data_IF_643210420572
#
_entry.id   IF_643210420572
#
_cell.length_a   1.000
_cell.length_b   1.000
_cell.length_c   1.000
_cell.angle_alpha   90.00
_cell.angle_beta   90.00
_cell.angle_gamma   90.00
#
_symmetry.space_group_name_H-M   'P 1'
#
loop_
_entity.id
_entity.type
_entity.pdbx_description
1 polymer ?
#
# COMPACT_ATOMS: atom_id res chain seq x y z
N UNK A 1 -10.05 12.95 -13.12
CA UNK A 1 -8.84 13.20 -12.66
C UNK A 1 -7.33 12.14 -12.70
N UNK A 2 -7.08 11.39 -13.87
CA UNK A 2 -6.11 10.31 -14.72
C UNK A 2 -5.11 10.02 -13.43
N UNK A 3 -5.14 9.13 -12.61
CA UNK A 3 -4.05 8.62 -11.86
C UNK A 3 -3.01 7.54 -12.37
N UNK A 4 -3.28 7.11 -13.83
CA UNK A 4 -2.47 6.63 -14.33
C UNK A 4 -1.37 7.39 -14.41
N UNK A 5 0.20 7.32 -14.49
CA UNK A 5 1.36 7.33 -14.87
C UNK A 5 2.39 8.05 -13.98
N UNK A 6 1.87 8.54 -12.92
CA UNK A 6 3.19 9.52 -12.45
C UNK A 6 4.14 8.20 -11.85
N UNK A 7 4.30 7.48 -11.63
CA UNK A 7 4.67 6.01 -10.63
C UNK A 7 5.77 5.66 -11.23
N UNK A 8 5.84 5.77 -12.66
CA UNK A 8 6.80 5.34 -13.44
C UNK A 8 7.88 6.47 -13.49
N UNK A 9 8.12 7.69 -13.09
CA UNK A 9 8.72 8.53 -13.34
C UNK A 9 9.81 8.22 -11.25
N UNK A 10 10.65 7.97 -11.36
CA UNK A 10 11.95 7.97 -10.37
C UNK A 10 11.32 8.92 -9.09
N UNK A 11 11.72 10.33 -9.18
CA UNK A 11 11.65 11.27 -8.85
C UNK A 11 10.41 11.15 -7.93
N UNK A 12 9.36 11.14 -8.46
CA UNK A 12 7.57 10.65 -7.80
C UNK A 12 7.82 9.66 -6.84
N UNK A 13 8.23 8.81 -7.08
CA UNK A 13 8.47 7.32 -5.98
C UNK A 13 9.13 7.68 -5.05
N UNK A 14 10.13 8.46 -5.26
CA UNK A 14 11.04 8.99 -4.06
C UNK A 14 10.71 9.80 -2.90
N UNK A 15 9.48 10.36 -3.72
CA UNK A 15 9.11 12.09 -2.43
C UNK A 15 7.66 11.60 -1.77
N UNK A 16 7.30 10.24 -2.65
CA UNK A 16 6.07 9.91 -1.91
C UNK A 16 6.18 9.29 -0.89
N UNK A 17 4.78 9.26 -0.12
CA UNK A 17 4.54 9.15 1.68
C UNK A 17 3.56 8.36 1.66
N UNK A 18 3.52 7.41 3.01
CA UNK A 18 2.53 6.09 3.09
C UNK A 18 1.00 7.42 3.12
N UNK A 19 1.15 8.11 3.92
CA UNK A 19 -0.11 8.83 3.66
C UNK A 19 -0.51 9.31 2.45
N UNK A 20 0.24 9.78 1.28
CA UNK A 20 -0.34 10.00 -0.03
C UNK A 20 -0.87 8.68 -0.58
N UNK A 21 -0.16 7.26 -0.47
CA UNK A 21 -0.53 6.09 -0.94
C UNK A 21 -2.22 5.59 0.05
N UNK A 22 -2.58 6.34 1.24
CA UNK A 22 -3.37 5.57 1.66
C UNK A 22 -4.99 6.98 1.04
N UNK A 23 -4.35 7.84 0.79
CA UNK A 23 -5.20 8.71 0.16
C UNK A 23 -5.83 8.19 -1.02
N UNK A 24 -4.31 7.65 -1.97
CA UNK A 24 -4.81 7.06 -3.68
C UNK A 24 -5.91 5.78 -3.08
N UNK A 25 -5.92 5.39 -2.21
CA UNK A 25 -6.40 4.14 -2.01
C UNK A 25 -7.95 4.23 -1.75
N UNK A 26 -8.25 5.70 -0.79
CA UNK A 26 -9.79 6.20 -0.94
C UNK A 26 -10.09 6.63 -2.43
N UNK A 27 -9.37 7.70 -2.76
CA UNK A 27 -9.70 7.87 -4.49
C UNK A 27 -10.02 6.54 -4.55
N UNK A 28 -9.09 5.60 -5.12
CA UNK A 28 -9.56 4.44 -6.46
C UNK A 28 -10.80 4.02 -5.48
N UNK A 29 -10.96 3.84 -4.02
CA UNK A 29 -12.09 3.10 -3.25
C UNK A 29 -13.14 3.53 -4.19
N UNK A 30 -13.50 5.00 -3.69
CA UNK A 30 -14.51 5.62 -4.87
C UNK A 30 -14.80 5.25 -5.66
N UNK A 31 -14.11 5.61 -6.75
CA UNK A 31 -13.87 5.15 -8.20
C UNK A 31 -14.06 3.74 -8.15
N UNK A 32 -14.66 3.15 -7.83
CA UNK A 32 -14.66 1.53 -7.84
C UNK A 32 -13.60 0.49 -8.25
N UNK A 33 -12.78 1.48 -8.40
CA UNK A 33 -11.10 0.57 -9.55
C UNK A 33 -10.75 -0.05 -8.33
N UNK A 34 -11.28 -1.05 -8.08
CA UNK A 34 -10.93 -2.74 -7.57
C UNK A 34 -9.19 -3.02 -7.78
N UNK A 35 -9.26 -3.14 -9.40
CA UNK A 35 -7.87 -3.66 -9.69
C UNK A 35 -6.46 -3.04 -9.41
N UNK A 36 -6.75 -1.77 -9.54
CA UNK A 36 -5.88 -0.72 -8.87
C UNK A 36 -5.45 -0.58 -7.58
N UNK A 37 -6.67 -0.60 -6.96
CA UNK A 37 -6.16 -0.52 -5.40
C UNK A 37 -5.64 -1.93 -4.74
N UNK A 38 -5.59 -2.97 -5.68
CA UNK A 38 -4.68 -4.38 -5.74
C UNK A 38 -3.44 -3.71 -6.16
N UNK A 39 -2.93 -2.66 -6.94
CA UNK A 39 -1.45 -2.20 -7.25
C UNK A 39 -1.33 -1.26 -6.20
N UNK A 40 -2.20 -0.44 -5.31
CA UNK A 40 -1.71 -0.17 -5.02
C UNK A 40 -0.99 -0.50 -3.60
N UNK A 41 -1.63 -1.12 -3.05
CA UNK A 41 -1.64 -1.77 -1.45
C UNK A 41 -0.74 -2.70 -1.65
N UNK A 42 -0.13 -3.35 -2.99
CA UNK A 42 1.08 -4.22 -3.21
C UNK A 42 2.11 -2.99 -3.44
N UNK A 43 2.55 -1.67 -3.87
CA UNK A 43 3.04 -0.73 -3.84
C UNK A 43 3.19 -0.48 -2.47
N UNK A 44 1.84 0.27 -1.73
CA UNK A 44 2.38 0.14 -0.65
C UNK A 44 3.26 -0.90 0.71
N UNK A 45 2.75 -2.07 0.24
CA UNK A 45 3.79 -3.49 1.13
C UNK A 45 4.78 -3.32 0.66
N UNK A 46 5.62 -3.28 -0.34
CA UNK A 46 6.70 -2.90 -0.92
C UNK A 46 7.17 -1.98 -0.68
N UNK A 47 7.14 -1.18 0.04
CA UNK A 47 7.59 -0.03 0.57
C UNK A 47 7.90 -0.22 2.34
N UNK A 48 9.68 -0.74 2.87
CA UNK A 48 9.19 -1.72 4.05
C UNK A 48 9.72 -0.38 5.00
N UNK A 49 9.73 0.85 4.65
CA UNK A 49 10.37 2.10 5.58
C UNK A 49 8.47 2.57 5.85
N UNK A 50 7.72 2.31 5.56
CA UNK A 50 6.27 2.36 5.59
C UNK A 50 5.60 1.83 7.06
N UNK A 51 6.04 1.77 7.84
CA UNK A 51 5.23 1.17 9.30
C UNK A 51 3.92 2.24 9.28
N UNK A 52 2.95 1.34 9.35
CA UNK A 52 1.46 1.76 9.82
C UNK A 52 1.19 2.83 11.16
N UNK A 53 2.46 2.01 12.23
CA UNK A 53 2.92 2.74 13.24
C UNK A 53 3.27 4.24 13.03
N UNK A 54 3.64 4.79 12.31
CA UNK A 54 4.38 5.93 12.15
C UNK A 54 3.74 6.97 11.17
N UNK A 55 2.58 6.52 10.47
CA UNK A 55 2.06 7.42 9.75
C UNK A 55 1.09 8.24 10.65
N UNK A 56 1.18 9.65 10.88
CA UNK A 56 0.64 10.64 11.64
C UNK A 56 -0.55 10.74 11.34
N UNK A 57 -1.41 10.96 12.23
CA UNK A 57 -2.85 11.22 12.11
C UNK A 57 -3.35 12.32 11.32
N UNK A 58 -4.05 12.34 10.11
CA UNK A 58 -4.24 13.04 8.89
C UNK A 58 -4.87 14.19 9.47
N UNK A 59 -6.03 14.18 10.48
CA UNK A 59 -6.96 15.02 11.27
C UNK A 59 -7.25 15.47 10.00
N UNK A 60 -8.26 14.60 9.06
CA UNK A 60 -9.01 15.13 8.18
C UNK A 60 -10.44 15.97 8.35
N UNK A 61 -10.52 17.03 7.67
CA UNK A 61 -11.80 17.83 8.21
C UNK A 61 -13.47 17.67 7.70
N UNK A 62 -12.86 16.32 6.89
CA UNK A 62 -14.06 15.85 6.66
C UNK A 62 -14.76 14.79 6.74
N UNK A 63 -15.22 14.50 7.99
CA UNK A 63 -16.04 13.48 8.96
C UNK A 63 -16.13 12.37 7.97
N UNK A 64 -16.63 12.12 6.73
CA UNK A 64 -16.64 10.82 5.73
C UNK A 64 -15.25 10.88 5.33
N UNK A 65 -15.01 11.12 4.87
CA UNK A 65 -13.44 10.72 4.37
C UNK A 65 -12.83 10.48 5.31
N UNK A 66 -12.52 10.78 6.56
CA UNK A 66 -12.17 10.36 7.78
C UNK A 66 -12.18 9.04 8.05
N UNK A 67 -13.56 8.98 8.25
CA UNK A 67 -14.09 7.62 8.48
C UNK A 67 -13.85 6.72 6.94
N UNK A 68 -13.71 7.07 6.29
CA UNK A 68 -13.39 5.72 5.19
C UNK A 68 -11.77 5.51 5.37
N UNK A 69 -11.10 6.69 5.38
CA UNK A 69 -9.31 6.23 5.58
C UNK A 69 -9.00 5.77 6.84
N UNK A 70 -9.61 5.92 7.49
CA UNK A 70 -9.67 5.21 9.09
C UNK A 70 -9.79 3.12 8.81
N UNK A 71 -11.04 3.24 8.30
CA UNK A 71 -11.25 1.96 7.88
C UNK A 71 -10.47 1.10 6.64
N UNK A 72 -9.85 2.08 5.75
CA UNK A 72 -8.60 1.54 4.53
C UNK A 72 -7.06 1.60 5.45
N UNK A 73 -6.99 2.20 6.50
CA UNK A 73 -5.90 1.92 7.07
C UNK A 73 -6.05 0.92 8.63
N UNK A 74 -7.00 0.35 8.66
CA UNK A 74 -7.38 -1.14 9.77
C UNK A 74 -7.29 -1.88 8.88
N UNK A 75 -8.03 -1.79 8.05
CA UNK A 75 -7.83 -3.14 6.59
C UNK A 75 -6.22 -3.29 6.01
N UNK A 76 -5.92 -1.88 5.88
CA UNK A 76 -4.15 -2.24 5.50
C UNK A 76 -3.75 -2.98 6.64
N UNK A 77 -3.96 -2.93 7.88
CA UNK A 77 -2.37 -3.34 8.60
C UNK A 77 -3.31 -4.90 9.03
N UNK A 78 -4.57 -5.22 8.78
CA UNK A 78 -4.71 -6.72 8.34
C UNK A 78 -4.05 -7.55 7.48
N UNK A 79 -4.45 -6.30 6.08
CA UNK A 79 -4.11 -7.46 5.04
C UNK A 79 -1.99 -7.36 5.11
N UNK A 80 -1.98 -6.36 5.72
CA UNK A 80 0.46 -6.38 5.74
C UNK A 80 0.37 -7.32 6.57
N UNK A 81 -0.19 -7.45 7.55
CA UNK A 81 0.03 -8.60 9.16
C UNK A 81 -0.03 -9.70 8.56
N UNK A 82 -1.42 -10.28 7.83
CA UNK A 82 -1.55 -10.97 7.33
C UNK A 82 -0.43 -11.82 6.13
N UNK A 83 -0.11 -10.56 5.29
CA UNK A 83 1.15 -11.17 4.29
C UNK A 83 2.16 -11.74 4.80
N UNK A 84 2.86 -10.98 6.22
CA UNK A 84 3.80 -10.91 6.90
C UNK A 84 3.68 -12.59 7.41
N UNK A 85 2.87 -12.78 7.79
CA UNK A 85 2.23 -14.23 8.78
C UNK A 85 2.49 -15.47 7.35
N UNK A 86 2.48 -15.00 6.21
CA UNK A 86 2.41 -16.23 5.10
C UNK A 86 4.30 -15.83 4.63
N UNK A 87 4.60 -15.42 5.48
CA UNK A 87 6.28 -15.08 5.19
C UNK A 87 7.07 -14.42 4.22
N UNK A 88 5.38 -13.42 3.51
CA UNK A 88 6.32 -12.43 2.20
C UNK A 88 7.01 -11.26 2.82
N UNK A 89 7.94 -11.13 2.14
CA UNK A 89 9.25 -10.26 2.27
C UNK A 89 8.39 -8.95 1.43
N UNK A 90 8.57 -8.15 2.33
CA UNK A 90 8.53 -6.32 1.73
C UNK A 90 9.48 -5.42 1.15
N UNK A 91 10.62 -6.51 1.10
CA UNK A 91 12.10 -5.50 0.43
C UNK A 91 11.73 -5.91 -1.21
N UNK A 92 10.95 -6.67 -1.37
CA UNK A 92 10.68 -7.43 -3.16
C UNK A 92 11.82 -8.37 -3.60
N UNK A 93 12.79 -8.69 -2.43
CA UNK A 93 13.83 -9.74 -2.43
C UNK A 93 12.76 -11.35 -1.94
N UNK A 94 12.44 -11.94 -3.04
CA UNK A 94 12.03 -13.06 -2.55
C UNK A 94 13.18 -13.95 -2.83
N UNK A 95 12.71 -15.20 -1.74
CA UNK A 95 13.75 -16.61 -1.35
C UNK A 95 13.63 -16.90 -2.55
N UNK A 96 14.51 -17.13 -3.68
CA UNK A 96 14.12 -17.74 -4.84
C UNK A 96 15.09 -19.36 -4.06
N UNK A 97 13.82 -20.32 -3.88
CA UNK A 97 14.32 -21.55 -3.90
C UNK A 97 14.55 -22.14 -5.63
N UNK A 98 15.95 -22.19 -5.36
CA UNK A 98 16.56 -23.40 -6.62
C UNK A 98 15.78 -24.52 -6.48
N UNK A 99 15.05 -24.88 -7.35
CA UNK A 99 14.57 -26.25 -7.58
C UNK A 99 15.37 -26.80 -8.05
N UNK A 100 16.52 -27.36 -7.53
CA UNK A 100 17.31 -28.62 -8.50
C UNK A 100 17.55 -29.04 -6.69
N UNK A 101 17.56 -30.43 -6.89
CA UNK A 101 17.84 -31.59 -5.80
C UNK A 101 16.62 -32.23 -5.16
N UNK A 102 15.86 -32.32 -5.66
CA UNK A 102 15.42 -33.93 -4.87
C UNK A 102 15.15 -34.99 -5.96
N UNK A 103 15.62 -36.19 -6.25
CA UNK A 103 15.70 -37.12 -6.57
C UNK A 103 15.43 -37.41 -8.10
#
# INVERSE_FOLDING_TARGET
MVLQDSRAIPIWRVRDTPLRSIYRLYALFLAGQYDLMGYETEYFFKRPDWKLRNIPDPQDPDPLRYAVVACIVEELHRAVNWRLSLGLRRNGEGIYRDREDDI
#
